data_IF_112408456961
#
_entry.id   IF_112408456961
#
_cell.length_a   1.000
_cell.length_b   1.000
_cell.length_c   1.000
_cell.angle_alpha   90.00
_cell.angle_beta   90.00
_cell.angle_gamma   90.00
#
_symmetry.space_group_name_H-M   'P 1'
#
loop_
_entity.id
_entity.type
_entity.pdbx_description
1 polymer ?
#
# COMPACT_ATOMS: atom_id res chain seq x y z
N UNK A 1 18.37 -13.28 9.22
CA UNK A 1 16.95 -13.34 9.12
C UNK A 1 16.85 -12.07 9.40
N UNK A 2 16.53 -11.12 8.42
CA UNK A 2 16.15 -9.64 8.82
C UNK A 2 14.47 -9.71 8.27
N UNK A 3 13.83 -8.35 8.79
CA UNK A 3 12.87 -8.48 8.67
C UNK A 3 12.75 -7.31 6.90
N UNK A 4 11.87 -7.66 6.37
CA UNK A 4 12.01 -7.00 4.90
C UNK A 4 10.55 -6.79 4.41
N UNK A 5 10.53 -5.15 4.79
CA UNK A 5 9.73 -3.97 4.42
C UNK A 5 9.23 -4.08 3.20
N UNK A 6 8.08 -3.98 2.33
CA UNK A 6 7.61 -3.07 1.19
C UNK A 6 6.54 -2.27 1.22
N UNK A 7 6.71 -0.96 0.62
CA UNK A 7 5.53 -0.14 0.77
C UNK A 7 4.81 -0.80 -0.91
N UNK A 8 3.87 -0.90 -1.26
CA UNK A 8 2.79 -1.63 -2.56
C UNK A 8 2.92 -0.74 -3.72
N UNK A 9 2.00 0.65 -3.12
CA UNK A 9 2.07 1.44 -4.67
C UNK A 9 3.06 2.05 -5.42
N UNK A 10 3.27 2.16 -6.49
CA UNK A 10 4.65 2.93 -7.15
C UNK A 10 5.67 1.98 -6.69
N UNK A 11 5.80 0.96 -5.83
CA UNK A 11 6.98 0.60 -5.25
C UNK A 11 7.21 -1.17 -5.54
N UNK A 12 5.87 -1.94 -4.82
CA UNK A 12 5.77 -3.42 -5.52
C UNK A 12 5.31 -3.30 -7.12
N UNK A 13 4.38 -2.40 -7.26
CA UNK A 13 3.76 -2.53 -8.55
C UNK A 13 3.81 -0.74 -9.56
N UNK A 14 3.74 -0.76 -10.79
CA UNK A 14 3.76 0.26 -11.38
C UNK A 14 2.50 0.98 -11.60
N UNK A 15 2.02 1.63 -10.35
CA UNK A 15 0.54 2.25 -10.36
C UNK A 15 -0.10 2.03 -8.78
N UNK A 16 -1.33 3.04 -8.59
CA UNK A 16 -1.86 3.55 -7.27
C UNK A 16 -3.00 2.16 -7.40
N UNK A 17 -2.94 1.06 -6.34
CA UNK A 17 -4.20 0.24 -6.24
C UNK A 17 -5.47 0.87 -6.35
N UNK A 18 -5.57 1.45 -5.68
CA UNK A 18 -6.90 2.29 -5.15
C UNK A 18 -7.70 3.27 -5.99
N UNK A 19 -6.85 3.82 -6.83
CA UNK A 19 -7.27 4.70 -7.98
C UNK A 19 -7.52 3.58 -9.42
N UNK A 20 -6.50 2.74 -9.51
CA UNK A 20 -6.95 1.51 -10.04
C UNK A 20 -8.48 0.90 -10.01
N UNK A 21 -8.34 0.40 -9.05
CA UNK A 21 -9.79 -0.16 -8.75
C UNK A 21 -11.28 0.60 -8.44
N UNK A 22 -10.95 2.34 -8.52
CA UNK A 22 -11.69 3.18 -8.57
C UNK A 22 -12.16 3.12 -9.94
N UNK A 23 -11.24 3.14 -11.08
CA UNK A 23 -11.78 2.48 -12.65
C UNK A 23 -12.82 1.25 -12.49
N UNK A 24 -11.97 0.15 -11.54
CA UNK A 24 -13.13 -0.92 -11.38
C UNK A 24 -14.04 -0.62 -11.53
N UNK A 25 -14.35 -0.31 -10.16
CA UNK A 25 -15.50 -0.10 -9.56
C UNK A 25 -16.77 0.53 -10.48
N UNK A 26 -16.25 0.95 -11.56
CA UNK A 26 -16.39 2.22 -12.51
C UNK A 26 -17.28 0.94 -13.64
N UNK A 27 -16.45 0.27 -14.32
CA UNK A 27 -16.43 -0.80 -15.24
C UNK A 27 -17.82 -1.63 -14.34
N UNK A 28 -17.61 -2.30 -13.58
CA UNK A 28 -19.10 -2.52 -12.53
C UNK A 28 -19.96 -1.96 -12.71
N UNK A 29 -20.44 -0.93 -12.93
CA UNK A 29 -21.24 0.07 -12.89
C UNK A 29 -21.85 0.18 -11.15
N UNK A 30 -20.72 0.06 -10.10
CA UNK A 30 -20.94 0.25 -8.99
C UNK A 30 -20.98 1.89 -8.29
N UNK A 31 -20.55 2.54 -9.29
CA UNK A 31 -20.62 3.89 -9.36
C UNK A 31 -21.08 4.79 -10.79
N UNK A 32 -21.23 5.92 -10.40
CA UNK A 32 -21.57 6.76 -12.29
C UNK A 32 -19.83 6.83 -12.40
N UNK A 33 -19.39 6.58 -13.40
CA UNK A 33 -17.64 6.38 -14.20
C UNK A 33 -17.16 7.86 -14.57
N UNK A 34 -17.53 8.77 -15.03
CA UNK A 34 -17.29 10.26 -15.27
C UNK A 34 -17.20 10.69 -14.07
N UNK A 35 -18.38 10.73 -13.59
CA UNK A 35 -18.18 11.60 -11.93
C UNK A 35 -17.23 11.06 -11.10
N UNK A 36 -17.61 9.96 -10.75
CA UNK A 36 -16.77 9.61 -9.43
C UNK A 36 -14.92 9.27 -10.03
N UNK A 37 -14.64 8.82 -11.15
CA UNK A 37 -13.12 9.41 -11.40
C UNK A 37 -12.55 10.85 -11.44
N UNK A 38 -13.67 11.49 -12.23
CA UNK A 38 -13.14 13.13 -11.97
C UNK A 38 -13.23 13.03 -10.48
N UNK A 39 -13.79 12.64 -9.96
CA UNK A 39 -13.48 13.32 -8.19
C UNK A 39 -12.57 12.84 -7.45
N UNK A 40 -12.47 11.33 -7.87
CA UNK A 40 -11.43 10.90 -6.93
C UNK A 40 -9.68 11.57 -7.50
N UNK A 41 -9.74 12.00 -9.29
CA UNK A 41 -8.83 12.27 -9.23
C UNK A 41 -8.36 13.92 -8.91
N UNK A 42 -9.47 14.58 -8.96
CA UNK A 42 -9.73 15.77 -7.54
C UNK A 42 -9.10 15.78 -6.37
N UNK A 43 -9.25 14.64 -5.20
CA UNK A 43 -9.00 14.13 -4.58
C UNK A 43 -7.35 13.69 -4.15
N UNK A 44 -7.23 12.77 -5.17
CA UNK A 44 -5.83 12.28 -5.33
C UNK A 44 -4.67 13.24 -5.48
N UNK A 45 -5.45 14.42 -6.60
CA UNK A 45 -3.90 15.72 -6.48
C UNK A 45 -4.24 16.72 -5.71
N UNK A 46 -5.62 16.68 -4.48
CA UNK A 46 -5.38 17.76 -3.52
C UNK A 46 -4.43 16.81 -1.81
N UNK A 47 -4.83 15.73 -2.03
CA UNK A 47 -3.87 14.48 -1.77
C UNK A 47 -2.59 14.99 -1.27
N UNK A 48 -1.64 14.77 -2.74
CA UNK A 48 -0.77 15.22 -3.46
C UNK A 48 -0.21 16.77 -2.72
N UNK A 49 -0.82 17.40 -2.80
CA UNK A 49 -0.63 19.10 -1.99
C UNK A 49 -0.95 18.71 -0.42
N UNK A 50 -1.25 17.66 0.25
CA UNK A 50 -1.15 17.81 1.79
C UNK A 50 -2.28 18.74 2.41
N UNK A 51 -3.65 18.72 1.51
CA UNK A 51 -4.26 20.28 1.12
C UNK A 51 -6.17 18.62 1.67
N UNK A 52 -5.90 17.53 1.50
CA UNK A 52 -6.41 16.45 2.42
C UNK A 52 -6.47 15.25 3.19
N UNK A 53 -7.01 15.00 3.97
CA UNK A 53 -6.87 13.95 5.31
C UNK A 53 -6.57 12.87 3.97
N UNK A 54 -5.89 11.67 4.58
CA UNK A 54 -6.20 9.94 4.42
C UNK A 54 -7.76 9.54 4.72
N UNK A 55 -7.96 10.49 5.94
CA UNK A 55 -9.18 9.74 6.31
C UNK A 55 -10.56 10.29 5.61
N UNK A 56 -10.28 11.40 4.45
CA UNK A 56 -11.41 12.31 3.69
C UNK A 56 -11.07 11.37 2.33
N UNK A 57 -10.02 11.19 1.99
CA UNK A 57 -9.96 9.90 0.96
C UNK A 57 -10.46 8.70 0.93
N UNK A 58 -10.45 8.14 2.04
CA UNK A 58 -11.07 6.41 2.36
C UNK A 58 -11.87 6.70 2.48
N UNK A 59 -13.19 7.67 3.05
CA UNK A 59 -14.35 7.68 3.15
C UNK A 59 -14.79 7.67 1.75
N UNK A 60 -14.18 8.38 0.82
CA UNK A 60 -14.79 8.64 -0.69
C UNK A 60 -14.43 7.68 -1.28
N UNK A 61 -13.12 6.95 -1.03
CA UNK A 61 -13.13 5.62 -1.98
C UNK A 61 -13.60 4.36 -1.45
N UNK A 62 -13.58 4.61 -0.43
CA UNK A 62 -14.42 3.23 0.20
C UNK A 62 -16.14 3.50 0.55
N UNK A 63 -16.77 4.46 -0.21
CA UNK A 63 -17.98 5.10 -0.57
C UNK A 63 -18.92 3.79 -1.30
N UNK A 64 -18.30 3.75 -2.05
CA UNK A 64 -19.06 2.23 -2.86
C UNK A 64 -19.16 0.86 -2.47
N UNK A 65 -18.19 0.56 -1.43
CA UNK A 65 -18.58 -0.66 -0.89
C UNK A 65 -19.03 -0.67 0.29
N UNK A 66 -19.88 0.41 0.77
CA UNK A 66 -20.87 0.55 1.31
C UNK A 66 -22.26 -0.49 1.37
N UNK A 67 -22.39 -1.28 2.09
CA UNK A 67 -23.76 -2.25 1.88
C UNK A 67 -23.34 -3.30 1.30
N UNK A 68 -22.08 -3.35 0.18
CA UNK A 68 -21.86 -4.24 -0.64
C UNK A 68 -20.97 -5.63 0.65
N UNK A 69 -21.63 -7.37 0.41
CA UNK A 69 -20.72 -8.42 1.03
C UNK A 69 -19.50 -8.35 0.92
N UNK A 70 -18.92 -8.98 1.66
CA UNK A 70 -17.26 -9.52 1.54
C UNK A 70 -17.04 -9.98 1.20
N UNK A 71 -18.11 -11.15 -0.09
CA UNK A 71 -17.73 -12.24 -1.10
C UNK A 71 -17.78 -11.86 -2.28
N UNK A 72 -18.55 -10.95 -2.19
CA UNK A 72 -18.80 -9.90 -3.21
C UNK A 72 -17.40 -8.93 -3.91
N UNK A 73 -17.17 -8.56 -2.72
CA UNK A 73 -16.19 -7.23 -3.00
C UNK A 73 -14.84 -8.26 -2.92
N UNK A 74 -14.17 -9.75 -2.40
CA UNK A 74 -13.62 -10.53 -2.28
C UNK A 74 -13.31 -11.19 -4.05
N UNK A 75 -14.94 -11.62 -4.65
CA UNK A 75 -14.60 -12.22 -6.13
C UNK A 75 -14.15 -11.30 -7.00
N UNK A 76 -14.71 -10.06 -7.10
CA UNK A 76 -14.23 -8.40 -8.07
C UNK A 76 -13.00 -8.34 -7.82
N UNK A 77 -12.39 -8.47 -6.82
CA UNK A 77 -10.97 -8.11 -6.47
C UNK A 77 -10.19 -9.15 -6.88
N UNK A 78 -10.35 -10.32 -6.82
CA UNK A 78 -9.49 -11.30 -7.41
C UNK A 78 -9.42 -10.91 -9.04
N UNK A 79 -10.70 -11.05 -9.51
CA UNK A 79 -10.56 -10.85 -10.86
C UNK A 79 -9.71 -9.42 -11.11
N UNK A 80 -9.65 -8.50 -10.53
CA UNK A 80 -8.64 -6.95 -10.42
C UNK A 80 -7.54 -7.02 -10.16
N UNK A 81 -7.23 -7.88 -9.42
CA UNK A 81 -5.94 -8.40 -9.11
C UNK A 81 -5.03 -9.50 -10.33
N UNK A 82 -5.57 -10.34 -10.82
CA UNK A 82 -5.69 -10.94 -11.90
C UNK A 82 -5.15 -10.24 -13.16
N UNK A 83 -6.38 -9.00 -13.54
CA UNK A 83 -6.62 -8.80 -14.79
C UNK A 83 -5.72 -7.23 -14.98
N UNK A 84 -5.90 -6.35 -13.35
CA UNK A 84 -5.38 -5.32 -13.75
C UNK A 84 -3.83 -4.98 -13.20
N UNK A 85 -3.36 -5.60 -12.08
CA UNK A 85 -2.39 -5.54 -10.88
C UNK A 85 -1.57 -6.44 -11.63
N UNK A 86 -1.49 -7.71 -11.70
CA UNK A 86 -0.46 -8.59 -11.91
C UNK A 86 0.31 -7.99 -13.23
N UNK A 87 0.10 -7.39 -14.32
CA UNK A 87 0.52 -6.54 -15.34
C UNK A 87 1.54 -5.71 -14.36
N UNK A 88 1.46 -4.95 -13.95
CA UNK A 88 1.96 -3.89 -13.23
C UNK A 88 3.09 -4.28 -12.45
N UNK A 89 2.93 -5.85 -11.93
CA UNK A 89 4.28 -6.35 -10.49
C UNK A 89 5.39 -5.43 -11.09
N UNK A 90 6.61 -5.06 -10.69
CA UNK A 90 7.88 -4.92 -11.06
C UNK A 90 8.32 -6.24 -11.28
N UNK A 91 9.61 -6.42 -12.04
CA UNK A 91 9.51 -7.61 -12.40
C UNK A 91 11.31 -7.44 -11.42
N UNK A 92 11.93 -6.36 -10.79
CA UNK A 92 12.82 -6.11 -10.23
C UNK A 92 12.27 -6.19 -8.92
N UNK A 93 10.92 -6.05 -8.37
CA UNK A 93 10.38 -6.15 -7.04
C UNK A 93 10.66 -7.58 -6.90
N UNK A 94 10.07 -8.78 -7.83
CA UNK A 94 10.15 -10.17 -7.83
C UNK A 94 11.28 -10.71 -7.31
N UNK A 95 12.44 -10.30 -8.43
CA UNK A 95 13.92 -10.55 -8.05
C UNK A 95 14.18 -10.21 -6.86
N UNK A 96 14.16 -9.17 -6.06
CA UNK A 96 14.54 -8.30 -5.08
C UNK A 96 14.00 -9.94 -3.56
N UNK A 97 12.47 -9.80 -3.81
CA UNK A 97 11.87 -10.68 -3.14
C UNK A 97 12.27 -11.83 -2.48
N UNK A 98 12.61 -12.77 -4.15
CA UNK A 98 13.39 -14.14 -3.99
C UNK A 98 15.26 -14.01 -3.63
N UNK A 99 15.33 -13.04 -3.88
CA UNK A 99 16.72 -12.56 -3.18
C UNK A 99 16.32 -12.85 -1.45
N UNK A 100 15.70 -12.00 -1.13
CA UNK A 100 15.66 -12.19 0.23
C UNK A 100 14.83 -13.64 1.18
N UNK A 101 14.05 -13.78 0.45
CA UNK A 101 13.98 -15.27 0.76
C UNK A 101 14.76 -16.39 0.48
N UNK A 102 15.92 -16.04 -0.42
CA UNK A 102 16.88 -17.12 -0.42
C UNK A 102 17.21 -16.75 0.57
N UNK A 103 18.01 -15.88 1.17
CA UNK A 103 18.31 -15.49 2.77
C UNK A 103 17.86 -15.92 3.70
N UNK A 104 16.64 -16.49 4.48
CA UNK A 104 15.95 -16.79 4.97
C UNK A 104 14.86 -15.29 5.74
N UNK A 105 14.67 -14.66 5.15
CA UNK A 105 14.66 -13.25 5.33
C UNK A 105 12.64 -13.16 5.55
N UNK A 106 12.10 -12.46 6.41
CA UNK A 106 10.86 -12.50 6.29
C UNK A 106 10.10 -11.17 5.86
N UNK A 107 9.17 -11.08 4.79
CA UNK A 107 8.75 -10.71 4.10
C UNK A 107 7.51 -9.78 4.72
N UNK A 108 7.28 -8.53 4.82
CA UNK A 108 5.57 -7.68 5.08
C UNK A 108 5.73 -6.98 3.81
N UNK A 109 4.40 -6.66 3.89
CA UNK A 109 3.82 -5.61 2.87
C UNK A 109 3.26 -4.70 3.89
N UNK A 110 3.69 -3.11 3.77
CA UNK A 110 3.03 -2.20 4.66
C UNK A 110 2.48 -0.80 3.74
N UNK A 111 1.15 -0.92 3.54
CA UNK A 111 0.92 -0.26 2.72
C UNK A 111 -0.50 1.29 3.07
N UNK A 112 -0.65 2.08 2.59
CA UNK A 112 -1.47 2.99 3.30
C UNK A 112 -3.18 3.25 2.24
N UNK A 113 -2.72 1.64 1.64
CA UNK A 113 -4.29 1.28 0.68
C UNK A 113 -5.02 0.24 1.53
N UNK A 114 -6.28 0.09 1.19
CA UNK A 114 -7.07 -0.98 2.06
C UNK A 114 -6.90 -2.27 2.13
N UNK A 115 -7.23 -3.04 2.93
CA UNK A 115 -6.59 -4.14 3.18
C UNK A 115 -7.19 -4.96 2.21
N UNK A 116 -8.73 -4.96 1.45
CA UNK A 116 -9.32 -5.59 0.95
C UNK A 116 -8.18 -5.80 -0.04
N UNK A 117 -7.58 -5.02 -1.16
CA UNK A 117 -6.81 -4.84 -2.09
C UNK A 117 -5.69 -5.11 -1.85
N UNK A 118 -4.91 -4.78 -0.40
CA UNK A 118 -3.41 -5.27 -0.30
C UNK A 118 -3.17 -6.32 -0.19
N UNK A 119 -3.70 -7.10 1.05
CA UNK A 119 -3.85 -8.66 0.67
C UNK A 119 -3.41 -9.50 -0.32
N UNK A 120 -4.77 -9.33 -1.00
CA UNK A 120 -4.67 -10.70 -2.39
C UNK A 120 -3.91 -9.89 -3.44
N UNK A 121 -2.90 -8.95 -3.55
CA UNK A 121 -2.04 -8.22 -4.14
C UNK A 121 -0.71 -8.85 -3.63
N UNK A 122 -0.50 -8.86 -2.19
CA UNK A 122 0.45 -9.81 -1.52
C UNK A 122 0.72 -10.78 -1.53
N UNK A 123 -0.82 -11.75 -1.50
CA UNK A 123 -0.50 -13.09 -1.66
C UNK A 123 -0.31 -13.44 -3.36
N UNK A 124 -0.49 -12.61 -4.17
CA UNK A 124 -0.08 -12.75 -5.40
C UNK A 124 1.39 -12.50 -5.72
N UNK A 125 1.86 -11.94 -5.10
CA UNK A 125 3.42 -12.00 -5.09
C UNK A 125 4.51 -13.00 -3.97
N UNK A 126 3.28 -13.65 -3.28
CA UNK A 126 3.62 -14.75 -2.09
C UNK A 126 4.09 -14.25 -0.79
N UNK A 127 3.61 -12.87 -0.68
CA UNK A 127 3.93 -11.99 0.68
C UNK A 127 2.68 -12.45 2.02
N UNK A 128 2.96 -12.84 2.72
CA UNK A 128 1.80 -13.64 3.74
C UNK A 128 1.28 -12.45 4.99
N UNK A 129 2.50 -11.77 5.38
CA UNK A 129 2.25 -10.82 6.29
C UNK A 129 1.89 -9.30 5.80
N UNK A 130 0.72 -8.82 6.28
CA UNK A 130 0.29 -7.75 5.66
C UNK A 130 -0.15 -6.56 6.52
N UNK A 131 0.66 -5.39 6.72
CA UNK A 131 -0.07 -4.32 7.34
C UNK A 131 -1.09 -3.58 6.20
N UNK A 132 -1.64 -2.87 5.87
CA UNK A 132 -2.78 -2.44 5.58
C UNK A 132 -3.78 -1.45 6.36
N UNK A 133 -4.58 -0.42 5.46
CA UNK A 133 -5.78 0.06 6.43
C UNK A 133 -7.15 -0.85 6.49
N UNK A 134 -7.13 -1.13 7.89
CA UNK A 134 -8.36 -2.05 7.90
C UNK A 134 -9.48 -1.38 7.59
N UNK A 135 -10.55 -2.16 7.22
CA UNK A 135 -11.65 -1.94 7.03
C UNK A 135 -12.74 -1.98 7.69
N UNK A 136 -13.90 -1.75 8.12
CA UNK A 136 -14.89 -1.81 9.01
C UNK A 136 -16.13 -2.85 8.30
N UNK A 137 -16.53 -4.10 8.70
CA UNK A 137 -17.10 -4.88 8.58
C UNK A 137 -18.34 -5.16 9.53
N UNK A 138 -19.70 -4.75 9.30
CA UNK A 138 -21.01 -5.42 10.12
C UNK A 138 -21.39 -6.58 9.19
N UNK A 139 -21.99 -7.81 10.20
CA UNK A 139 -23.11 -8.64 9.45
C UNK A 139 -22.39 -8.90 8.28
N UNK A 140 -20.81 -8.98 8.06
CA UNK A 140 -20.47 -9.64 6.75
C UNK A 140 -20.83 -8.78 5.48
N UNK A 141 -20.72 -7.41 5.95
CA UNK A 141 -20.65 -6.37 4.83
C UNK A 141 -20.29 -5.20 5.23
N UNK A 142 -19.36 -4.42 4.37
CA UNK A 142 -18.40 -3.29 4.01
C UNK A 142 -19.22 -2.22 4.76
N UNK A 143 -19.38 -1.53 5.67
CA UNK A 143 -19.77 -0.04 5.84
C UNK A 143 -19.08 1.06 4.92
N UNK A 144 -18.43 1.39 4.07
CA UNK A 144 -17.28 2.08 3.56
C UNK A 144 -16.53 2.93 4.85
N UNK A 145 -16.62 2.77 5.96
CA UNK A 145 -15.48 3.43 6.75
C UNK A 145 -14.19 2.51 7.12
N UNK A 146 -13.06 2.65 7.12
CA UNK A 146 -12.19 2.46 7.78
C UNK A 146 -12.01 2.07 9.46
N UNK A 147 -11.12 1.16 10.31
CA UNK A 147 -11.41 0.68 11.61
C UNK A 147 -9.55 1.57 12.20
N UNK A 148 -9.83 1.36 13.05
CA UNK A 148 -8.38 1.43 13.86
C UNK A 148 -7.29 2.89 13.26
N UNK A 149 -6.26 2.05 13.54
CA UNK A 149 -4.69 3.19 13.13
C UNK A 149 -4.65 3.35 11.83
N UNK A 150 -4.49 4.24 11.04
CA UNK A 150 -4.44 4.06 9.34
C UNK A 150 -3.08 3.93 8.92
N UNK A 151 -2.86 2.67 8.54
CA UNK A 151 -1.50 2.82 8.20
C UNK A 151 -0.43 3.50 6.95
N UNK A 152 -0.79 4.90 7.80
CA UNK A 152 -0.26 5.90 6.79
C UNK A 152 0.67 6.62 7.66
N UNK A 153 1.75 7.03 7.40
CA UNK A 153 2.73 7.86 7.66
C UNK A 153 3.32 7.66 9.34
N UNK A 154 3.03 8.02 10.18
CA UNK A 154 3.33 7.55 11.60
C UNK A 154 2.70 6.32 11.65
N UNK A 155 1.41 6.48 11.51
CA UNK A 155 0.78 5.29 11.77
C UNK A 155 1.05 3.72 11.07
N UNK A 156 1.94 4.09 9.93
CA UNK A 156 2.28 3.21 9.52
C UNK A 156 3.69 2.54 10.86
N UNK A 157 4.16 3.56 11.29
CA UNK A 157 5.27 2.89 12.66
C UNK A 157 4.25 2.38 13.98
N UNK A 158 3.38 3.13 14.20
CA UNK A 158 2.59 2.57 15.23
C UNK A 158 2.26 0.87 14.49
N UNK A 159 1.52 0.82 13.36
CA UNK A 159 0.70 -0.50 13.32
C UNK A 159 2.17 -1.77 13.28
N UNK A 160 3.09 -0.87 12.48
CA UNK A 160 4.43 -1.73 12.57
C UNK A 160 4.85 -2.52 14.06
N UNK A 161 4.77 -1.65 15.29
CA UNK A 161 5.42 -2.01 16.09
C UNK A 161 4.39 -2.55 17.00
N UNK A 162 3.34 -2.59 16.85
CA UNK A 162 1.78 -3.27 17.39
C UNK A 162 2.25 -4.54 16.97
N UNK A 163 2.33 -5.04 15.48
CA UNK A 163 2.72 -6.46 14.76
C UNK A 163 3.79 -7.05 15.71
N UNK A 164 5.03 -5.95 15.51
CA UNK A 164 6.30 -6.35 16.33
C UNK A 164 6.01 -6.41 18.23
N UNK A 165 4.54 -6.88 18.68
CA UNK A 165 4.73 -6.57 19.70
C UNK A 165 5.42 -5.59 21.18
N UNK A 166 5.24 -4.15 20.16
CA UNK A 166 6.52 -3.70 21.02
C UNK A 166 8.02 -3.37 21.13
N UNK A 167 8.27 -4.20 20.36
CA UNK A 167 10.06 -4.36 19.44
C UNK A 167 10.31 -3.69 18.78
N UNK A 168 10.95 -2.82 19.09
CA UNK A 168 11.51 -1.82 17.69
C UNK A 168 13.06 -2.53 17.45
N UNK A 169 13.91 -3.35 18.01
CA UNK A 169 15.24 -4.06 17.63
C UNK A 169 15.07 -4.81 16.68
N UNK A 170 14.03 -4.94 15.72
CA UNK A 170 14.12 -5.89 14.46
C UNK A 170 14.33 -4.84 13.62
N UNK A 171 14.07 -3.60 13.96
CA UNK A 171 14.16 -2.50 12.60
C UNK A 171 15.56 -2.00 12.50
N UNK A 172 16.39 -2.52 13.40
CA UNK A 172 17.70 -2.00 13.88
C UNK A 172 18.51 -2.64 11.91
N UNK A 173 18.13 -3.68 11.71
CA UNK A 173 18.73 -4.38 11.12
C UNK A 173 17.56 -4.57 9.33
N UNK A 174 16.45 -4.14 9.67
CA UNK A 174 15.27 -4.38 8.32
C UNK A 174 15.90 -3.84 7.48
N UNK A 175 15.14 -4.51 6.48
CA UNK A 175 15.24 -3.71 4.99
C UNK A 175 13.62 -2.73 4.76
N UNK A 176 13.82 -1.81 4.51
CA UNK A 176 12.52 -1.14 3.61
C UNK A 176 12.80 -0.21 2.55
N UNK A 177 11.93 -0.78 1.65
CA UNK A 177 11.50 -0.05 0.18
C UNK A 177 10.13 0.30 0.16
N UNK A 178 10.86 1.95 -0.26
CA UNK A 178 9.55 2.31 -0.60
C UNK A 178 9.68 3.71 -2.02
N UNK A 179 8.69 4.41 -2.34
CA UNK A 179 9.26 5.60 -3.57
C UNK A 179 8.31 6.84 -2.85
N UNK A 180 7.76 7.03 -1.59
CA UNK A 180 7.03 7.45 -1.47
C UNK A 180 7.53 8.92 -0.15
N UNK A 181 7.58 9.74 -0.21
CA UNK A 181 7.70 10.94 1.26
C UNK A 181 7.62 10.48 2.55
N UNK A 182 5.72 9.85 2.43
CA UNK A 182 4.96 9.63 2.76
C UNK A 182 5.96 8.51 4.04
N UNK A 183 6.76 7.81 3.55
CA UNK A 183 7.39 6.97 4.56
C UNK A 183 8.83 7.20 4.95
N UNK A 184 8.94 8.53 4.97
CA UNK A 184 10.55 8.80 5.33
C UNK A 184 10.40 8.86 6.99
N UNK A 185 9.41 8.95 7.55
CA UNK A 185 9.56 8.49 9.48
C UNK A 185 9.78 6.96 9.54
N UNK A 186 9.52 6.11 8.64
CA UNK A 186 9.80 4.89 8.61
C UNK A 186 11.48 4.46 8.18
N UNK A 187 11.37 5.23 6.74
CA UNK A 187 12.86 5.16 6.43
C UNK A 187 13.85 5.47 7.12
N UNK A 188 13.60 6.12 8.10
CA UNK A 188 14.62 7.03 8.42
C UNK A 188 14.94 6.06 10.40
N UNK A 189 13.95 5.07 10.79
CA UNK A 189 14.31 4.22 11.44
C UNK A 189 14.53 2.48 11.69
N UNK A 190 14.67 2.28 9.83
CA UNK A 190 15.26 1.22 9.74
C UNK A 190 16.68 0.94 9.13
N UNK A 191 17.47 -0.15 9.68
CA UNK A 191 18.87 -0.22 9.56
C UNK A 191 19.00 0.05 7.71
N UNK A 192 18.56 -0.73 6.90
CA UNK A 192 18.70 -0.90 5.14
C UNK A 192 17.30 0.14 4.60
N UNK A 193 17.52 1.40 4.33
CA UNK A 193 16.29 2.18 3.78
C UNK A 193 16.92 2.25 2.15
N UNK A 194 15.95 2.12 0.76
CA UNK A 194 15.62 1.83 -0.32
C UNK A 194 14.82 2.58 -0.49
N UNK A 195 15.28 3.22 -1.74
CA UNK A 195 14.11 3.73 -2.51
C UNK A 195 13.92 3.95 -3.59
N UNK A 196 12.95 3.50 -3.92
CA UNK A 196 12.33 2.83 -5.25
C UNK A 196 11.28 3.45 -6.29
N UNK A 197 12.08 3.97 -7.41
CA UNK A 197 11.39 5.19 -8.62
C UNK A 197 10.50 6.18 -7.25
N UNK A 198 11.84 6.94 -7.12
CA UNK A 198 11.17 7.93 -5.49
C UNK A 198 10.46 9.25 -6.09
N UNK A 199 10.03 10.08 -5.22
CA UNK A 199 9.55 11.37 -5.46
C UNK A 199 10.44 12.08 -5.49
N UNK A 200 10.34 13.20 -6.02
CA UNK A 200 11.03 14.62 -5.90
C UNK A 200 11.46 14.81 -4.65
N UNK A 201 10.64 14.35 -3.42
CA UNK A 201 11.41 15.14 -2.11
C UNK A 201 11.97 13.92 -0.99
N UNK A 202 11.32 12.26 -1.64
CA UNK A 202 12.02 11.38 -1.01
C UNK A 202 13.48 10.90 -1.93
N UNK A 203 13.93 11.67 -3.15
CA UNK A 203 14.76 11.31 -4.08
C UNK A 203 15.93 12.44 -3.52
N UNK A 204 15.56 13.67 -2.91
CA UNK A 204 16.87 14.68 -2.51
C UNK A 204 17.00 14.28 -0.82
N UNK A 205 16.26 13.80 0.01
CA UNK A 205 16.19 13.05 1.17
C UNK A 205 17.47 11.62 1.37
N UNK A 206 16.83 10.84 0.15
CA UNK A 206 17.72 9.77 -0.14
C UNK A 206 19.61 10.09 -0.61
N UNK A 207 19.45 11.21 -1.71
CA UNK A 207 20.61 11.93 -1.80
C UNK A 207 21.52 12.19 -0.75
N UNK A 208 20.76 13.28 0.10
CA UNK A 208 21.03 13.79 1.13
C UNK A 208 22.11 12.80 2.10
N UNK A 209 21.09 11.53 2.52
CA UNK A 209 21.65 10.34 3.16
C UNK A 209 22.61 9.21 3.14
N UNK A 210 23.07 9.36 1.25
CA UNK A 210 23.53 8.57 0.34
C UNK A 210 22.54 7.13 0.74
N UNK A 211 21.74 6.99 0.97
CA UNK A 211 20.87 6.05 0.19
C UNK A 211 20.69 5.10 -1.28
N UNK A 212 20.75 4.50 -1.24
CA UNK A 212 20.56 3.86 -2.54
C UNK A 212 18.94 4.38 -3.26
N UNK A 213 19.22 4.55 -4.35
CA UNK A 213 18.14 5.13 -5.06
C UNK A 213 18.10 3.90 -6.37
N UNK A 214 16.90 2.48 -6.21
CA UNK A 214 16.61 1.69 -7.51
C UNK A 214 15.67 2.57 -8.70
N UNK A 215 16.25 2.44 -9.79
CA UNK A 215 14.63 1.86 -11.05
C UNK A 215 14.41 0.87 -10.99
N UNK A 216 13.01 0.28 -10.52
CA UNK A 216 12.67 -1.12 -10.58
C UNK A 216 12.08 -0.61 -11.91
N UNK A 217 11.44 -1.99 -12.58
CA UNK A 217 10.74 -2.00 -14.00
C UNK A 217 10.21 -3.26 -14.12
#
# INVERSE_FOLDING_TARGET
MALVIFDLDETLIDGDCASLWSRRMAELGWVDGESFIRRDTELMARYALGELSMEAYMAFSLEPMAGRSVEEVEREVEAYVEDVIEPLIYNDACRTLARHRAAGDSPLVISASGVHLVQPIAERIGIQDVLAIDLEVVDGHYTGRTQGVLTYRDGKIIRLLDWLGGDENPLAAAHFYSDSRNDLPLLHRVGNPHTVNPDPVLRAEAEKHGWEILAWR
#
